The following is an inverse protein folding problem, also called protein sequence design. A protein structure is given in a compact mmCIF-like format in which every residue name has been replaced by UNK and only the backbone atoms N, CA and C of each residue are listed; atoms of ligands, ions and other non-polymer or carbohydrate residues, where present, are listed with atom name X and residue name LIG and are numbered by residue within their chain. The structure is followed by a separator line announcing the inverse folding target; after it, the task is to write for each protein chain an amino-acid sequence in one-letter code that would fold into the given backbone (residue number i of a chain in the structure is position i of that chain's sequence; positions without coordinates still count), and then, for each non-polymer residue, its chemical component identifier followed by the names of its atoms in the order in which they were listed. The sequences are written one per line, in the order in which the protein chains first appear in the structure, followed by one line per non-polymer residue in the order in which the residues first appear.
data_IF_036355881201
#
_entry.id   IF_036355881201
#
_cell.length_a   1.000
_cell.length_b   1.000
_cell.length_c   1.000
_cell.angle_alpha   90.00
_cell.angle_beta   90.00
_cell.angle_gamma   90.00
#
_symmetry.space_group_name_H-M   'P 1'
#
loop_
_entity.id
_entity.type
_entity.pdbx_description
1 polymer ?
#
# COMPACT_ATOMS: atom_id res chain seq x y z
N UNK A 1 9.10 -25.26 -26.34
CA UNK A 1 9.11 -25.41 -27.84
C UNK A 1 7.11 -25.28 -28.20
N UNK A 2 7.11 -26.60 -27.85
CA UNK A 2 5.48 -26.87 -28.89
C UNK A 2 4.51 -25.88 -28.71
N UNK A 3 4.43 -24.87 -27.74
CA UNK A 3 3.86 -23.38 -27.76
C UNK A 3 4.12 -22.56 -28.49
N UNK A 4 5.18 -22.19 -28.90
CA UNK A 4 5.35 -21.17 -30.01
C UNK A 4 5.68 -21.36 -31.41
N UNK A 5 5.93 -22.84 -31.38
CA UNK A 5 5.40 -23.60 -32.79
C UNK A 5 3.77 -23.31 -33.33
N UNK A 6 2.87 -23.82 -32.16
CA UNK A 6 1.58 -23.69 -32.67
C UNK A 6 1.41 -22.28 -32.63
N UNK A 7 2.07 -21.19 -32.03
CA UNK A 7 1.35 -19.53 -32.02
C UNK A 7 1.88 -19.47 -33.63
N UNK A 8 3.10 -19.45 -33.76
CA UNK A 8 3.73 -19.07 -35.01
C UNK A 8 2.81 -19.44 -36.29
N UNK A 9 2.21 -21.21 -36.24
CA UNK A 9 1.37 -21.62 -37.03
C UNK A 9 0.01 -20.70 -37.04
N UNK A 10 -0.37 -20.44 -36.09
CA UNK A 10 -1.83 -19.45 -35.97
C UNK A 10 -1.72 -18.19 -36.58
N UNK A 11 -0.14 -17.30 -36.07
CA UNK A 11 -0.14 -16.38 -36.82
C UNK A 11 0.06 -16.51 -38.32
N UNK A 12 1.13 -17.43 -39.08
CA UNK A 12 1.25 -17.47 -40.48
C UNK A 12 -0.28 -17.45 -41.35
N UNK A 13 -1.50 -18.76 -40.02
CA UNK A 13 -2.79 -18.44 -41.31
C UNK A 13 -3.65 -17.40 -40.79
N UNK A 14 -3.15 -16.25 -40.12
CA UNK A 14 -3.63 -15.29 -39.79
C UNK A 14 -4.82 -14.69 -38.93
N UNK A 15 -5.12 -16.48 -38.24
CA UNK A 15 -6.09 -16.58 -37.68
C UNK A 15 -5.98 -15.98 -36.05
N UNK A 16 -5.98 -14.55 -35.47
CA UNK A 16 -6.08 -14.10 -34.46
C UNK A 16 -6.82 -14.76 -33.42
N UNK A 17 -8.20 -15.08 -33.70
CA UNK A 17 -9.57 -15.74 -33.08
C UNK A 17 -8.94 -17.29 -32.23
N UNK A 18 -8.23 -17.98 -33.19
CA UNK A 18 -7.35 -19.53 -32.31
C UNK A 18 -6.41 -19.37 -31.89
N UNK A 19 -5.71 -18.36 -31.85
CA UNK A 19 -4.27 -17.86 -31.65
C UNK A 19 -4.83 -17.28 -29.96
N UNK A 20 -5.55 -16.48 -29.68
CA UNK A 20 -6.20 -16.04 -28.77
C UNK A 20 -6.82 -17.26 -27.94
N UNK A 21 -7.92 -17.95 -28.52
CA UNK A 21 -8.42 -18.78 -27.30
C UNK A 21 -7.30 -19.88 -26.77
N UNK A 22 -5.77 -20.52 -27.77
CA UNK A 22 -4.78 -20.95 -27.68
C UNK A 22 -4.02 -20.72 -26.56
N UNK A 23 -3.50 -19.23 -26.34
CA UNK A 23 -3.26 -18.36 -25.17
C UNK A 23 -3.79 -18.41 -24.29
N UNK A 24 -5.37 -18.19 -23.98
CA UNK A 24 -6.25 -18.73 -23.25
C UNK A 24 -6.09 -19.88 -22.25
N UNK A 25 -6.29 -21.17 -23.39
CA UNK A 25 -6.66 -22.34 -22.58
C UNK A 25 -5.04 -23.03 -21.93
N UNK A 26 -3.88 -22.28 -22.77
CA UNK A 26 -2.80 -23.46 -22.42
C UNK A 26 -1.87 -22.13 -21.24
N UNK A 27 -2.04 -21.06 -21.73
CA UNK A 27 -1.10 -20.30 -20.34
C UNK A 27 -2.03 -19.77 -19.01
N UNK A 28 -3.79 -19.54 -19.60
CA UNK A 28 -4.28 -18.50 -18.55
C UNK A 28 -5.01 -19.24 -18.04
N UNK A 29 -5.78 -21.07 -18.41
CA UNK A 29 -6.99 -21.70 -18.31
C UNK A 29 -6.86 -22.91 -17.84
N UNK A 30 -4.89 -23.47 -17.68
CA UNK A 30 -4.82 -24.76 -17.44
C UNK A 30 -5.35 -25.15 -15.74
N UNK A 31 -5.90 -25.68 -16.04
CA UNK A 31 -6.47 -26.89 -14.57
C UNK A 31 -5.14 -27.56 -13.74
N UNK A 32 -4.88 -27.28 -12.89
CA UNK A 32 -3.73 -28.20 -12.02
C UNK A 32 -2.27 -27.25 -11.92
N UNK A 33 -2.29 -25.84 -12.76
CA UNK A 33 -1.48 -25.54 -12.43
C UNK A 33 -0.18 -26.33 -13.32
N UNK A 34 -0.40 -27.32 -13.92
CA UNK A 34 0.49 -27.62 -15.35
C UNK A 34 0.63 -26.91 -16.06
N UNK A 35 1.40 -25.67 -16.08
CA UNK A 35 1.70 -24.76 -16.80
C UNK A 35 2.63 -24.34 -16.72
N UNK A 36 3.83 -23.49 -18.37
CA UNK A 36 4.88 -23.37 -18.02
C UNK A 36 5.19 -22.05 -16.82
N UNK A 37 4.09 -21.65 -16.59
CA UNK A 37 4.36 -20.95 -15.27
C UNK A 37 3.96 -21.36 -14.17
N UNK A 38 4.50 -22.38 -13.84
CA UNK A 38 4.43 -23.15 -12.50
C UNK A 38 2.53 -22.67 -11.66
N UNK A 39 1.56 -22.68 -12.25
CA UNK A 39 0.91 -21.76 -11.60
C UNK A 39 0.31 -20.07 -11.69
N UNK A 40 1.61 -19.38 -11.45
CA UNK A 40 1.12 -18.29 -11.22
C UNK A 40 0.27 -17.52 -12.42
N UNK A 41 0.44 -17.99 -13.56
CA UNK A 41 -0.28 -17.27 -14.68
C UNK A 41 -2.10 -18.07 -15.03
N UNK A 42 -2.06 -19.30 -14.36
CA UNK A 42 -3.50 -20.10 -14.58
C UNK A 42 -4.52 -19.76 -13.91
N UNK A 43 -4.20 -18.77 -12.80
CA UNK A 43 -5.33 -18.32 -11.85
C UNK A 43 -6.49 -17.46 -12.70
N UNK A 44 -7.44 -17.67 -12.31
CA UNK A 44 -8.47 -17.06 -13.13
C UNK A 44 -8.02 -15.42 -12.81
N UNK A 45 -8.86 -15.07 -13.85
CA UNK A 45 -8.03 -13.44 -14.90
C UNK A 45 -8.31 -12.46 -13.70
N UNK A 46 -8.90 -12.42 -12.87
CA UNK A 46 -9.04 -11.26 -11.96
C UNK A 46 -7.76 -11.14 -10.91
N UNK A 47 -7.30 -12.07 -10.54
CA UNK A 47 -6.26 -12.02 -9.54
C UNK A 47 -5.32 -11.66 -10.37
N UNK A 48 -4.24 -12.21 -12.01
CA UNK A 48 -3.22 -11.48 -12.56
C UNK A 48 -3.76 -10.26 -12.96
N UNK A 49 -4.83 -9.52 -13.17
CA UNK A 49 -4.70 -7.97 -13.60
C UNK A 49 -4.41 -6.86 -12.35
N UNK A 50 -4.53 -7.92 -11.02
CA UNK A 50 -4.18 -6.99 -9.45
C UNK A 50 -3.54 -6.96 -9.05
N UNK A 51 -1.90 -7.90 -10.16
CA UNK A 51 -0.73 -7.50 -9.42
C UNK A 51 -0.10 -6.29 -9.92
N UNK A 52 -0.23 -5.36 -11.38
CA UNK A 52 0.55 -3.97 -11.23
C UNK A 52 -0.53 -2.99 -10.63
N UNK A 53 -1.62 -3.28 -10.21
CA UNK A 53 -2.36 -2.55 -9.15
C UNK A 53 -1.85 -2.55 -7.83
N UNK A 54 -1.13 -3.70 -7.41
CA UNK A 54 -0.39 -4.11 -6.28
C UNK A 54 0.90 -3.97 -6.46
N UNK A 55 1.30 -4.00 -7.29
CA UNK A 55 3.04 -2.74 -7.47
C UNK A 55 2.87 -1.76 -6.94
N UNK A 56 2.04 -1.69 -7.73
CA UNK A 56 1.65 0.36 -7.87
C UNK A 56 1.23 0.58 -6.55
N UNK A 57 0.19 0.39 -6.16
CA UNK A 57 -0.05 0.53 -4.63
C UNK A 57 1.05 -0.11 -3.48
N UNK A 58 1.71 -0.53 -3.77
CA UNK A 58 2.99 -0.70 -2.76
C UNK A 58 4.23 0.54 -2.92
N UNK A 59 3.98 0.74 -3.98
CA UNK A 59 5.21 1.76 -4.52
C UNK A 59 4.89 3.34 -3.87
N UNK A 60 3.33 3.44 -4.04
CA UNK A 60 3.01 4.47 -3.50
C UNK A 60 3.13 4.72 -1.80
N UNK A 61 2.60 3.65 -1.26
CA UNK A 61 2.93 3.28 0.34
C UNK A 61 4.56 3.98 0.63
N UNK A 62 5.67 3.04 -0.27
CA UNK A 62 7.06 2.80 0.04
C UNK A 62 7.58 4.85 -0.37
N UNK A 63 7.26 5.33 -1.16
CA UNK A 63 7.61 6.20 -1.76
C UNK A 63 6.96 7.55 -0.26
N UNK A 64 6.22 7.70 -0.28
CA UNK A 64 5.56 7.99 0.75
C UNK A 64 6.12 7.96 2.37
N UNK A 65 6.43 6.83 2.62
CA UNK A 65 7.42 6.39 4.06
C UNK A 65 8.27 7.14 4.14
N UNK A 66 9.15 6.81 2.55
CA UNK A 66 10.44 6.99 2.19
C UNK A 66 10.76 8.51 2.37
N UNK A 67 9.74 9.14 1.86
CA UNK A 67 10.20 10.89 1.97
C UNK A 67 10.11 11.26 2.90
N UNK A 68 9.53 10.82 4.43
CA UNK A 68 9.50 10.55 5.92
C UNK A 68 10.41 10.54 6.32
N UNK A 69 11.45 9.39 5.78
CA UNK A 69 12.70 9.67 6.39
C UNK A 69 14.18 10.32 5.17
N UNK A 70 14.12 10.70 4.48
CA UNK A 70 14.83 11.39 3.89
C UNK A 70 14.71 13.00 3.92
N UNK A 71 13.48 13.31 4.66
CA UNK A 71 12.96 14.70 4.75
C UNK A 71 13.30 15.88 3.31
N UNK A 72 14.67 16.77 3.81
CA UNK A 72 14.53 17.69 2.92
C UNK A 72 15.92 17.25 1.83
N UNK A 73 16.63 15.72 2.11
CA UNK A 73 17.46 14.88 1.91
C UNK A 73 17.18 14.98 0.27
N UNK A 74 18.71 14.49 -0.48
CA UNK A 74 18.48 13.48 -1.89
C UNK A 74 18.47 12.19 -1.63
N UNK A 75 17.90 11.50 -2.51
CA UNK A 75 17.06 10.35 -2.37
C UNK A 75 18.51 9.39 -2.46
N UNK A 76 19.20 9.90 -3.22
CA UNK A 76 20.90 9.21 -3.60
C UNK A 76 21.97 9.33 -3.05
N UNK A 77 21.52 10.06 -2.06
CA UNK A 77 22.90 10.52 -1.08
C UNK A 77 22.11 10.43 0.20
N UNK A 78 22.87 8.65 0.24
CA UNK A 78 22.28 8.54 2.34
C UNK A 78 23.38 8.64 3.80
N UNK A 79 23.97 10.11 3.17
CA UNK A 79 24.97 10.77 3.92
C UNK A 79 23.50 11.80 4.61
N UNK A 80 22.54 12.25 3.49
CA UNK A 80 21.58 13.61 4.08
C UNK A 80 19.83 12.45 4.54
N UNK A 81 20.06 10.91 4.48
CA UNK A 81 18.72 10.69 5.14
C UNK A 81 18.95 11.08 7.02
N UNK A 82 17.56 11.32 7.37
CA UNK A 82 17.37 11.35 8.94
C UNK A 82 17.90 12.66 9.23
N UNK A 83 18.35 13.79 8.54
CA UNK A 83 18.73 14.98 8.26
C UNK A 83 17.66 16.14 8.75
N UNK A 84 17.57 17.40 8.43
CA UNK A 84 16.46 18.33 8.61
C UNK A 84 15.32 18.17 7.68
N UNK A 85 14.31 18.74 8.40
CA UNK A 85 12.52 17.87 7.45
C UNK A 85 12.51 16.64 7.58
N UNK A 86 13.34 15.73 8.27
CA UNK A 86 12.99 14.15 8.43
C UNK A 86 11.70 14.09 9.63
N UNK A 87 10.78 13.29 10.06
CA UNK A 87 10.08 12.64 10.65
C UNK A 87 11.08 11.61 12.05
N UNK A 88 11.97 11.82 11.74
CA UNK A 88 13.17 11.47 12.94
C UNK A 88 13.85 12.66 13.81
N UNK A 89 13.66 14.02 13.35
CA UNK A 89 14.24 14.84 13.71
C UNK A 89 13.53 16.11 13.83
N UNK A 90 13.62 16.95 15.27
CA UNK A 90 13.06 18.16 16.00
C UNK A 90 11.43 17.39 16.93
N UNK A 91 10.22 17.95 16.30
CA UNK A 91 9.09 18.01 17.32
C UNK A 91 8.22 16.91 16.76
N UNK A 92 7.15 16.74 17.27
CA UNK A 92 6.46 15.60 17.33
C UNK A 92 5.21 16.56 15.82
N UNK A 93 5.46 16.13 14.72
CA UNK A 93 4.28 16.53 13.13
C UNK A 93 3.22 15.78 13.33
N UNK A 94 2.51 15.45 14.77
CA UNK A 94 1.04 15.03 14.43
C UNK A 94 0.39 16.12 15.22
N UNK A 95 -0.67 16.58 14.25
CA UNK A 95 -1.97 17.67 14.33
C UNK A 95 -1.99 18.34 16.19
N UNK A 96 -2.10 17.17 16.95
CA UNK A 96 -2.64 17.39 18.06
C UNK A 96 -1.63 18.00 19.26
N UNK A 97 -2.39 19.00 20.41
CA UNK A 97 -1.47 19.50 20.72
C UNK A 97 -1.36 19.31 22.42
N UNK A 98 -2.10 18.38 23.18
CA UNK A 98 -2.09 18.28 24.20
C UNK A 98 -1.04 18.47 25.40
N UNK A 99 -0.38 19.44 25.80
CA UNK A 99 0.45 19.47 26.38
C UNK A 99 2.54 19.39 25.49
N UNK A 100 2.03 19.35 24.25
CA UNK A 100 3.87 19.81 23.51
C UNK A 100 3.02 21.16 22.81
N UNK A 101 4.35 21.88 23.26
CA UNK A 101 3.97 23.30 22.25
C UNK A 101 4.90 23.21 21.58
N UNK A 102 4.53 23.20 20.21
CA UNK A 102 4.65 24.35 19.39
C UNK A 102 3.63 24.58 18.11
N UNK A 103 3.34 25.15 17.95
CA UNK A 103 1.78 25.71 17.53
C UNK A 103 2.21 25.98 15.97
N UNK A 104 2.66 25.61 15.55
CA UNK A 104 3.71 25.96 14.19
C UNK A 104 3.36 25.16 12.74
N UNK A 105 3.40 23.80 13.18
CA UNK A 105 3.94 22.84 12.39
C UNK A 105 2.66 21.86 12.10
N UNK A 106 1.29 21.88 12.49
CA UNK A 106 -0.11 21.13 12.40
C UNK A 106 -0.41 21.82 10.50
N UNK A 107 0.10 22.92 9.73
CA UNK A 107 -0.16 22.74 8.82
C UNK A 107 1.20 22.08 7.56
N UNK A 108 2.01 21.93 8.36
CA UNK A 108 3.41 21.06 7.12
C UNK A 108 3.16 19.77 7.07
N UNK A 109 2.79 19.08 8.09
CA UNK A 109 2.29 17.84 8.08
C UNK A 109 1.51 17.03 6.74
N UNK A 110 0.34 18.42 7.11
CA UNK A 110 -0.53 18.44 5.73
C UNK A 110 -0.49 18.83 4.69
N UNK A 111 0.55 19.76 4.00
CA UNK A 111 1.17 19.91 3.00
C UNK A 111 1.82 18.76 2.35
N UNK A 112 2.69 17.85 3.21
CA UNK A 112 4.06 17.09 2.92
C UNK A 112 3.47 15.59 2.48
N UNK A 113 1.98 15.60 3.10
CA UNK A 113 0.73 14.19 2.74
C UNK A 113 0.53 14.50 1.23
N UNK A 114 0.34 16.21 0.79
CA UNK A 114 -0.23 16.73 -0.21
C UNK A 114 0.46 16.66 -1.53
N UNK A 115 1.97 16.88 -0.60
CA UNK A 115 3.19 17.08 -2.05
C UNK A 115 3.75 15.39 -2.30
N UNK A 116 3.41 14.37 -1.33
CA UNK A 116 3.74 13.01 -2.01
C UNK A 116 2.80 12.60 -3.07
N UNK A 117 1.39 13.01 -2.92
CA UNK A 117 0.92 13.19 -4.49
C UNK A 117 1.54 13.74 -5.42
N UNK A 118 2.19 14.92 -5.08
CA UNK A 118 2.77 15.55 -6.27
C UNK A 118 3.60 15.21 -6.87
N UNK A 119 4.45 14.40 -6.23
CA UNK A 119 5.86 13.59 -6.37
C UNK A 119 5.56 13.50 -8.09
N UNK A 120 5.39 13.76 -9.25
CA UNK A 120 5.42 13.93 -10.70
C UNK A 120 5.86 15.47 -11.31
N UNK A 121 5.76 16.40 -9.90
CA UNK A 121 6.28 17.66 -10.53
C UNK A 121 6.98 18.43 -9.66
N UNK A 122 8.59 18.49 -9.79
CA UNK A 122 9.46 18.97 -8.76
C UNK A 122 9.67 20.34 -10.04
N UNK A 123 9.09 21.50 -9.80
CA UNK A 123 9.81 22.75 -10.37
C UNK A 123 9.10 23.63 -9.42
N UNK A 124 10.14 24.68 -8.88
CA UNK A 124 10.29 26.08 -8.04
C UNK A 124 9.50 26.16 -6.73
N UNK A 125 10.43 26.93 -6.36
CA UNK A 125 9.76 27.34 -4.86
C UNK A 125 9.03 29.01 -4.95
N UNK A 126 8.84 29.40 -4.32
CA UNK A 126 8.35 30.61 -4.12
C UNK A 126 6.64 30.76 -4.71
N UNK A 127 5.71 30.76 -3.77
CA UNK A 127 4.59 31.96 -3.81
C UNK A 127 3.95 31.59 -2.03
N UNK A 128 3.59 32.50 -1.91
CA UNK A 128 3.13 32.81 -0.28
C UNK A 128 1.71 32.68 -0.80
N UNK A 129 1.25 31.28 0.20
CA UNK A 129 -0.22 30.68 0.22
C UNK A 129 -0.88 31.70 0.40
N UNK A 130 -1.71 31.94 -0.33
CA UNK A 130 -2.91 32.84 -0.26
C UNK A 130 -4.41 32.26 0.25
N UNK A 131 -4.37 32.64 1.72
CA UNK A 131 -5.39 31.19 2.21
C UNK A 131 -6.46 31.56 1.53
N UNK A 132 -7.09 30.63 0.80
CA UNK A 132 -8.65 31.09 0.12
C UNK A 132 -9.69 30.10 -0.40
N UNK A 133 -8.82 28.83 -1.30
CA UNK A 133 -9.50 28.05 -2.13
C UNK A 133 -9.32 26.37 -2.33
N UNK A 134 -9.46 26.03 -0.83
CA UNK A 134 -9.72 24.46 -0.61
C UNK A 134 -10.78 23.90 -1.39
N UNK A 135 -10.33 23.32 -2.60
CA UNK A 135 -11.70 22.72 -3.41
C UNK A 135 -11.47 21.16 -3.50
N UNK A 136 -13.10 20.71 -3.26
CA UNK A 136 -13.32 19.69 -3.40
C UNK A 136 -12.85 19.06 -4.45
N UNK A 137 -11.38 17.99 -5.18
CA UNK A 137 -11.42 17.67 -5.96
C UNK A 137 -10.44 16.14 -6.01
N UNK A 138 -10.67 14.91 -6.81
CA UNK A 138 -10.57 13.79 -6.83
C UNK A 138 -9.17 13.76 -7.56
N UNK A 139 -8.30 14.96 -7.86
CA UNK A 139 -7.33 14.72 -8.98
C UNK A 139 -6.54 16.42 -8.47
N UNK A 140 -5.96 16.13 -8.18
CA UNK A 140 -4.46 17.70 -8.18
C UNK A 140 -4.82 18.37 -9.18
N UNK A 141 -5.31 19.73 -9.19
CA UNK A 141 -5.32 20.77 -10.09
C UNK A 141 -4.00 21.74 -9.33
N UNK A 142 -3.34 22.12 -10.34
CA UNK A 142 -2.32 23.32 -10.67
C UNK A 142 -3.09 24.38 -9.98
N UNK A 143 -2.48 24.85 -8.57
CA UNK A 143 -3.03 26.23 -8.07
C UNK A 143 -4.31 26.05 -7.26
N UNK A 144 -4.74 24.87 -7.26
CA UNK A 144 -5.84 24.32 -6.23
C UNK A 144 -5.47 23.66 -4.94
N UNK A 145 -5.62 23.71 -3.79
CA UNK A 145 -5.59 22.86 -2.65
C UNK A 145 -6.70 21.92 -2.21
N UNK A 146 -6.07 20.60 -1.75
CA UNK A 146 -6.97 19.83 -2.01
C UNK A 146 -7.87 20.08 -0.46
N UNK A 147 -9.01 19.67 -0.49
CA UNK A 147 -9.52 19.53 1.00
C UNK A 147 -9.96 18.20 1.95
N UNK A 148 -9.46 18.33 3.21
CA UNK A 148 -9.02 17.57 3.39
C UNK A 148 -10.24 16.22 3.77
N UNK A 149 -10.79 14.94 4.39
CA UNK A 149 -11.67 14.47 4.18
C UNK A 149 -12.37 14.16 5.59
N UNK A 150 -12.00 14.73 6.87
CA UNK A 150 -12.27 15.39 7.64
C UNK A 150 -11.48 16.51 8.38
N UNK A 151 -12.04 17.70 8.48
CA UNK A 151 -11.13 19.05 8.37
C UNK A 151 -10.61 18.98 10.51
N UNK A 152 -11.96 18.59 10.73
CA UNK A 152 -11.77 18.63 12.67
C UNK A 152 -11.88 17.29 13.23
N UNK A 153 -11.02 16.90 13.84
CA UNK A 153 -10.79 14.99 14.48
C UNK A 153 -12.04 15.00 15.52
N UNK A 154 -12.55 14.20 15.90
CA UNK A 154 -13.49 14.08 16.48
C UNK A 154 -13.04 13.76 18.12
N UNK A 155 -13.73 14.17 18.93
CA UNK A 155 -13.33 14.79 20.52
C UNK A 155 -13.41 12.77 21.14
N UNK A 156 -13.78 11.74 20.38
CA UNK A 156 -13.67 11.09 21.33
C UNK A 156 -12.27 10.33 20.74
N UNK A 157 -12.09 10.35 19.82
CA UNK A 157 -10.76 9.84 18.56
C UNK A 157 -9.87 10.90 19.49
N UNK A 158 -9.55 11.84 19.67
CA UNK A 158 -8.62 12.55 20.35
C UNK A 158 -8.86 12.20 21.80
N UNK A 159 -9.70 11.97 22.82
CA UNK A 159 -9.24 11.24 23.89
C UNK A 159 -8.85 9.90 23.78
N UNK A 160 -9.11 8.81 23.03
CA UNK A 160 -8.47 7.55 22.88
C UNK A 160 -6.69 8.01 22.16
N UNK A 161 -6.42 8.89 21.41
CA UNK A 161 -5.30 9.19 21.24
C UNK A 161 -4.56 10.05 22.56
N UNK A 162 -5.19 10.49 23.24
CA UNK A 162 -4.82 11.23 24.49
C UNK A 162 -3.66 10.24 24.91
N UNK A 163 -4.62 9.33 25.24
CA UNK A 163 -4.14 8.21 26.09
C UNK A 163 -3.17 6.79 25.75
N UNK A 164 -2.86 7.03 24.15
CA UNK A 164 -1.85 6.05 23.76
C UNK A 164 -0.74 7.44 23.63
N UNK A 165 -0.70 8.99 23.22
CA UNK A 165 0.24 9.43 23.26
C UNK A 165 0.08 10.85 24.16
N UNK A 166 0.29 10.79 25.81
CA UNK A 166 0.11 11.32 27.15
C UNK A 166 1.71 11.86 26.94
N UNK A 167 2.69 11.59 26.30
CA UNK A 167 4.28 12.48 26.10
C UNK A 167 4.73 12.85 24.81
N UNK A 168 5.56 13.87 24.80
CA UNK A 168 6.63 13.80 23.82
C UNK A 168 7.17 13.19 22.74
N UNK A 169 7.88 12.37 23.98
CA UNK A 169 8.95 11.60 23.48
C UNK A 169 8.35 9.76 23.15
N UNK A 170 6.79 9.67 23.72
CA UNK A 170 5.75 8.91 23.25
C UNK A 170 5.55 9.38 22.13
N UNK A 171 5.13 10.37 22.14
CA UNK A 171 4.72 10.98 20.16
C UNK A 171 5.61 10.58 19.53
N UNK A 172 7.37 10.69 19.51
CA UNK A 172 8.04 10.72 18.62
C UNK A 172 8.42 9.32 18.46
N UNK A 173 8.17 8.35 19.61
CA UNK A 173 8.40 6.85 19.40
C UNK A 173 7.36 6.74 18.08
N UNK A 174 6.02 6.63 18.58
CA UNK A 174 5.03 6.04 17.69
C UNK A 174 5.49 6.58 15.88
N UNK A 175 5.83 8.26 16.16
CA UNK A 175 6.03 8.65 14.84
C UNK A 175 6.74 8.14 14.04
N UNK A 176 8.09 7.77 14.24
CA UNK A 176 9.09 6.56 14.38
C UNK A 176 9.01 5.43 13.82
N UNK A 177 8.07 4.41 14.77
CA UNK A 177 7.57 3.36 14.19
C UNK A 177 6.38 3.17 13.63
N UNK A 178 5.52 4.25 13.24
CA UNK A 178 4.80 4.17 12.18
C UNK A 178 5.65 4.16 10.82
N UNK A 179 7.12 5.06 10.60
CA UNK A 179 7.05 4.99 9.43
C UNK A 179 7.50 3.90 9.25
N UNK A 180 8.22 2.64 10.20
CA UNK A 180 8.82 1.71 9.82
C UNK A 180 7.41 0.51 9.76
N UNK A 181 6.35 0.69 10.33
CA UNK A 181 5.49 0.12 9.88
C UNK A 181 4.66 0.12 8.30
N UNK A 182 4.63 1.00 7.74
CA UNK A 182 4.58 1.95 6.85
C UNK A 182 5.43 1.53 5.81
N UNK A 183 6.83 1.32 5.92
CA UNK A 183 7.61 0.30 5.16
C UNK A 183 7.53 -0.86 5.08
N UNK A 184 7.20 -1.39 6.00
CA UNK A 184 6.91 -3.47 6.01
C UNK A 184 5.83 -3.23 5.45
N UNK A 185 4.56 -2.58 5.94
CA UNK A 185 3.37 -2.68 5.05
C UNK A 185 4.03 -2.59 3.39
N UNK A 186 4.25 -1.85 2.83
CA UNK A 186 4.99 -0.94 1.73
C UNK A 186 5.36 -2.52 0.57
N UNK A 187 6.10 -3.09 1.27
CA UNK A 187 7.46 -3.90 1.32
C UNK A 187 6.71 -5.36 1.09
N UNK A 188 5.79 -5.64 1.73
CA UNK A 188 4.55 -6.78 1.87
C UNK A 188 3.65 -6.63 0.78
N UNK A 189 3.08 -5.96 0.34
CA UNK A 189 2.25 -5.22 -0.77
C UNK A 189 3.32 -5.48 -2.03
N UNK A 190 4.22 -5.28 -2.44
CA UNK A 190 5.14 -4.80 -3.51
C UNK A 190 5.27 -6.74 -3.68
N UNK A 191 6.26 -7.26 -2.67
CA UNK A 191 6.51 -8.79 -2.00
C UNK A 191 5.54 -9.24 -2.41
N UNK A 192 3.95 -9.24 -2.28
CA UNK A 192 2.88 -10.04 -2.14
C UNK A 192 2.73 -10.80 -1.11
N UNK A 193 2.91 -10.54 0.14
CA UNK A 193 3.05 -11.14 1.21
C UNK A 193 1.55 -10.37 2.61
N UNK A 194 1.21 -11.82 2.65
CA UNK A 194 -0.16 -11.33 3.70
C UNK A 194 -0.74 -10.23 3.09
N UNK A 195 -1.04 -10.70 1.36
CA UNK A 195 -2.23 -9.43 0.66
C UNK A 195 -3.50 -8.77 1.69
N UNK A 196 -3.94 -9.87 1.52
CA UNK A 196 -5.60 -10.01 1.87
C UNK A 196 -5.65 -9.12 3.88
N UNK A 197 -4.50 -9.72 4.66
CA UNK A 197 -4.18 -8.75 5.86
C UNK A 197 -3.80 -7.21 5.44
N UNK A 198 -2.74 -6.90 5.25
CA UNK A 198 -2.13 -6.34 4.37
C UNK A 198 -2.75 -4.95 3.95
N UNK A 199 -4.13 -5.51 2.94
CA UNK A 199 -4.69 -4.30 2.55
C UNK A 199 -5.87 -4.03 3.82
N UNK A 200 -6.27 -4.72 4.35
CA UNK A 200 -6.85 -4.56 5.65
C UNK A 200 -6.37 -3.53 6.75
N UNK A 201 -5.55 -4.06 6.77
CA UNK A 201 -4.58 -2.60 7.72
C UNK A 201 -4.66 -1.79 7.01
N UNK A 202 -4.47 -1.12 5.96
CA UNK A 202 -4.02 0.24 5.02
C UNK A 202 -5.36 0.39 5.56
N UNK A 203 -7.04 -0.24 4.96
CA UNK A 203 -7.79 0.49 5.22
C UNK A 203 -8.22 1.57 6.57
N UNK A 204 -7.93 0.51 7.41
CA UNK A 204 -7.13 1.19 9.04
C UNK A 204 -6.91 1.96 9.14
N UNK A 205 -5.76 2.58 8.30
CA UNK A 205 -4.68 2.87 8.64
C UNK A 205 -5.23 4.46 8.13
N UNK A 206 -5.89 4.58 6.81
CA UNK A 206 -6.48 5.41 6.02
C UNK A 206 -7.73 5.98 6.70
N UNK A 207 -8.29 4.99 7.19
CA UNK A 207 -9.55 5.59 8.24
C UNK A 207 -9.13 6.80 9.29
N UNK A 208 -7.48 5.97 9.74
CA UNK A 208 -7.20 6.77 10.99
C UNK A 208 -6.43 8.12 10.76
N UNK A 209 -5.83 8.05 9.27
CA UNK A 209 -5.42 9.25 8.82
C UNK A 209 -6.89 10.43 8.39
N UNK A 210 -7.70 9.68 8.16
CA UNK A 210 -9.05 10.53 7.78
C UNK A 210 -9.41 11.10 9.32
N UNK A 211 -9.49 10.38 10.37
CA UNK A 211 -9.47 10.81 11.33
C UNK A 211 -8.94 12.07 12.52
N UNK A 212 -7.76 11.79 11.81
CA UNK A 212 -6.17 13.03 12.24
C UNK A 212 -6.76 14.10 11.52
N UNK A 213 -7.00 14.53 10.41
CA UNK A 213 -7.35 15.31 8.96
C UNK A 213 -5.91 15.36 8.63
N UNK A 214 -5.14 14.71 8.51
CA UNK A 214 -3.70 14.47 7.48
C UNK A 214 -4.23 13.45 6.09
N UNK A 215 -5.36 13.39 5.78
CA UNK A 215 -6.11 12.68 4.36
C UNK A 215 -6.83 13.80 3.76
N UNK A 216 -6.65 13.51 2.52
CA UNK A 216 -7.05 14.24 1.24
C UNK A 216 -7.87 13.74 0.26
N UNK A 217 -9.08 14.11 -0.32
CA UNK A 217 -10.10 13.47 -1.28
C UNK A 217 -9.23 13.32 -2.28
N UNK A 218 -8.09 13.97 -2.30
CA UNK A 218 -7.33 13.24 -4.21
C UNK A 218 -6.81 11.88 -3.42
N UNK A 219 -6.67 11.19 -2.24
CA UNK A 219 -5.98 9.96 -2.05
C UNK A 219 -6.86 9.21 -1.55
N UNK A 220 -8.72 9.31 -2.06
CA UNK A 220 -9.55 8.70 -1.80
C UNK A 220 -9.66 7.19 -1.65
N UNK A 221 -8.80 7.13 -3.55
CA UNK A 221 -8.71 6.08 -4.03
C UNK A 221 -7.90 5.09 -3.46
N UNK A 222 -7.18 5.21 -2.29
CA UNK A 222 -6.43 4.19 -1.55
C UNK A 222 -7.46 2.94 -1.01
N UNK A 223 -8.29 3.22 -0.77
CA UNK A 223 -9.95 2.46 -0.23
C UNK A 223 -10.27 1.70 -1.07
N UNK A 224 -10.78 2.07 -2.17
CA UNK A 224 -11.24 0.94 -3.35
C UNK A 224 -9.88 -0.14 -3.95
N UNK A 225 -8.91 0.96 -3.91
CA UNK A 225 -7.98 -0.06 -4.55
C UNK A 225 -7.31 -1.15 -2.97
N UNK A 226 -7.59 -1.03 -2.13
CA UNK A 226 -6.96 -1.90 -0.97
C UNK A 226 -8.41 -2.60 -1.06
N UNK A 227 -9.71 -2.79 -1.14
CA UNK A 227 -10.66 -3.55 -1.63
C UNK A 227 -10.70 -4.53 -2.61
N UNK A 228 -10.23 -3.69 -3.67
CA UNK A 228 -9.52 -4.51 -5.40
C UNK A 228 -8.90 -5.40 -5.06
N UNK A 229 -7.29 -5.34 -3.99
CA UNK A 229 -6.39 -5.76 -3.66
C UNK A 229 -6.37 -7.18 -2.88
N UNK A 230 -7.64 -6.98 -1.80
CA UNK A 230 -7.74 -8.01 -1.27
C UNK A 230 -8.84 -9.25 -1.87
N UNK A 231 -8.63 -9.48 -3.28
CA UNK A 231 -8.80 -10.53 -3.82
C UNK A 231 -7.74 -11.55 -3.85
N UNK A 232 -6.96 -11.31 -3.23
CA UNK A 232 -5.58 -12.42 -3.06
C UNK A 232 -5.05 -12.21 -3.92
N UNK A 233 -4.56 -10.80 -4.35
CA UNK A 233 -3.25 -10.87 -5.29
C UNK A 233 -1.83 -10.90 -5.36
N UNK A 234 -1.78 -11.44 -3.79
CA UNK A 234 -0.71 -12.05 -3.68
C UNK A 234 -0.14 -13.43 -3.90
N UNK A 235 -1.29 -14.46 -4.62
CA UNK A 235 -1.55 -15.81 -4.58
C UNK A 235 -1.13 -15.94 -5.91
N UNK A 236 -1.11 -14.77 -6.99
CA UNK A 236 -0.96 -14.81 -8.52
C UNK A 236 0.91 -14.70 -8.60
N UNK A 237 1.69 -13.30 -8.49
CA UNK A 237 2.85 -13.98 -8.33
C UNK A 237 3.08 -12.44 -6.96
N UNK A 238 3.29 -13.25 -6.29
CA UNK A 238 4.06 -13.17 -5.14
C UNK A 238 4.47 -14.18 -3.95
N UNK A 239 4.48 -13.41 -2.62
CA UNK A 239 5.20 -14.74 -1.47
C UNK A 239 4.27 -15.54 -1.12
N UNK A 240 2.88 -14.86 -0.88
CA UNK A 240 1.57 -15.66 -0.57
C UNK A 240 1.23 -17.01 -1.33
N UNK A 241 1.88 -17.27 -2.61
CA UNK A 241 1.64 -17.87 -3.17
C UNK A 241 2.53 -19.21 -2.28
N UNK A 242 3.75 -19.09 -1.95
CA UNK A 242 4.51 -20.23 -1.49
C UNK A 242 3.92 -20.29 0.32
N UNK A 243 3.84 -19.05 0.82
CA UNK A 243 3.64 -18.88 2.11
C UNK A 243 2.20 -19.00 2.90
N UNK A 244 0.81 -18.61 2.28
CA UNK A 244 -0.39 -19.09 2.25
C UNK A 244 -0.28 -20.79 2.36
N UNK A 245 -0.16 -21.60 1.84
CA UNK A 245 -0.32 -22.94 2.09
C UNK A 245 0.67 -23.11 2.63
N UNK A 246 1.79 -23.03 2.89
CA UNK A 246 2.68 -23.22 4.17
C UNK A 246 1.91 -22.86 5.81
N UNK A 247 1.69 -21.76 5.63
CA UNK A 247 0.42 -21.61 6.81
C UNK A 247 -0.22 -22.16 6.99
N UNK A 248 -1.00 -22.27 6.29
CA UNK A 248 -2.34 -23.14 6.06
C UNK A 248 -1.65 -25.17 7.20
N UNK A 249 -0.95 -25.49 5.92
CA UNK A 249 -0.93 -26.46 6.65
C UNK A 249 0.16 -26.97 7.73
N UNK A 250 0.98 -25.84 8.43
CA UNK A 250 1.07 -25.61 9.45
C UNK A 250 0.41 -24.76 11.16
N UNK A 251 -0.29 -24.29 10.68
CA UNK A 251 -1.66 -23.98 11.59
C UNK A 251 -2.83 -25.06 11.52
N UNK A 252 -3.09 -25.48 10.39
CA UNK A 252 -4.31 -26.84 10.41
C UNK A 252 -3.36 -27.99 11.28
N UNK A 253 -2.17 -28.31 11.04
CA UNK A 253 -1.72 -29.56 12.19
C UNK A 253 -1.87 -29.19 13.35
N UNK A 254 -1.73 -27.73 13.77
CA UNK A 254 -1.57 -27.69 15.13
C UNK A 254 -2.80 -27.56 15.70
N UNK A 255 -3.93 -26.73 14.98
CA UNK A 255 -5.23 -26.43 15.43
C UNK A 255 -5.94 -28.29 15.08
N UNK A 256 -5.79 -28.88 14.23
CA UNK A 256 -6.31 -29.99 13.99
C UNK A 256 -6.14 -31.20 14.07
N UNK A 257 -4.48 -31.50 14.53
CA UNK A 257 -3.91 -32.67 13.75
C UNK A 257 -3.51 -33.24 12.91
N UNK A 258 -2.98 -33.90 12.85
CA UNK A 258 -2.98 -34.88 11.77
C UNK A 258 -3.86 -35.79 11.55
N UNK A 259 -4.96 -35.76 10.60
CA UNK A 259 -6.02 -37.24 10.23
C UNK A 259 -5.26 -38.13 10.55
N UNK A 260 -5.31 -39.16 11.01
CA UNK A 260 -5.39 -40.97 10.88
C UNK A 260 -6.04 -41.73 10.75
N UNK A 261 -6.44 -42.61 9.62
CA UNK A 261 -6.82 -43.54 9.75
C UNK A 261 -7.41 -44.71 10.86
N UNK A 262 -8.17 -44.86 11.30
CA UNK A 262 -8.56 -45.71 11.90
C UNK A 262 -8.51 -47.37 11.68
N UNK A 263 -9.07 -47.24 10.97
CA UNK A 263 -8.43 -48.88 9.81
C UNK A 263 -7.47 -49.22 10.43
N UNK A 264 -7.05 -50.39 11.24
CA UNK A 264 -6.33 -51.15 10.88
C UNK A 264 -5.33 -50.80 12.35
N UNK A 265 -5.77 -50.31 13.36
CA UNK A 265 -5.21 -50.19 14.65
C UNK A 265 -5.56 -51.07 15.59
N UNK A 266 -4.62 -51.78 15.86
CA UNK A 266 -4.99 -53.07 16.39
C UNK A 266 -4.84 -52.51 18.13
#
# INVERSE_FOLDING_TARGET
MKHIVNLKYFFDIRTGYYMFQYIMHEFFRVKDDRNVARGHTSRNSNVLWSVPLRVFYGLVWFLEAFKKIVGDGKWFTPSTWFGEGSWFEGDSVFPWTWDYQSVTDAASGASEAADAASGASDAGADAAVEAGNTVFGLSYAYGEEPMAVIENSPEWFMNIMKTIMPNMEVAMFFQKMMVFIEIGIALCLMAGLFTWLVNGVTIVLVATFCLSGMFYWVNIWFVPVAFALMNGSGRAIGLDHWVIPWLQRTLGKWRYGRPKSLYGQK
#
